data_IF_646955561060
#
_entry.id   IF_646955561060
#
_cell.length_a   1.000
_cell.length_b   1.000
_cell.length_c   1.000
_cell.angle_alpha   90.00
_cell.angle_beta   90.00
_cell.angle_gamma   90.00
#
_symmetry.space_group_name_H-M   'P 1'
#
loop_
_entity.id
_entity.type
_entity.pdbx_description
1 polymer ?
#
# COMPACT_ATOMS: atom_id res chain seq x y z
N UNK A 1 -16.66 17.77 -7.96
CA UNK A 1 -16.92 16.95 -7.72
C UNK A 1 -15.31 15.90 -8.18
N UNK A 2 -15.05 15.90 -9.16
CA UNK A 2 -13.60 15.03 -9.65
C UNK A 2 -12.35 14.95 -8.71
N UNK A 3 -12.01 15.79 -7.76
CA UNK A 3 -11.41 15.30 -6.22
C UNK A 3 -12.06 14.42 -5.46
N UNK A 4 -13.39 14.72 -5.32
CA UNK A 4 -13.78 13.56 -4.19
C UNK A 4 -13.69 12.13 -4.83
N UNK A 5 -14.21 12.49 -6.39
CA UNK A 5 -14.32 11.33 -7.00
C UNK A 5 -12.34 10.43 -7.06
N UNK A 6 -11.71 11.17 -7.51
CA UNK A 6 -10.41 10.83 -7.53
C UNK A 6 -9.85 10.24 -6.30
N UNK A 7 -10.54 10.46 -4.90
CA UNK A 7 -9.84 9.93 -3.55
C UNK A 7 -10.62 8.90 -3.43
N UNK A 8 -11.57 8.64 -4.22
CA UNK A 8 -12.78 7.27 -3.70
C UNK A 8 -11.87 6.48 -4.56
N UNK A 9 -11.57 6.71 -5.67
CA UNK A 9 -11.16 6.03 -6.87
C UNK A 9 -9.98 5.15 -6.28
N UNK A 10 -8.83 6.12 -5.77
CA UNK A 10 -7.71 5.60 -5.39
C UNK A 10 -7.87 5.15 -4.00
N UNK A 11 -9.03 5.00 -3.41
CA UNK A 11 -8.62 4.30 -2.27
C UNK A 11 -9.82 3.16 -2.26
N UNK A 12 -10.23 2.69 -3.44
CA UNK A 12 -10.85 1.42 -3.51
C UNK A 12 -9.87 0.91 -4.58
N UNK A 13 -9.44 1.74 -5.63
CA UNK A 13 -8.37 0.41 -6.23
C UNK A 13 -7.12 0.44 -5.15
N UNK A 14 -6.62 0.74 -4.54
CA UNK A 14 -5.25 0.45 -3.31
C UNK A 14 -6.01 -1.15 -2.57
N UNK A 15 -7.30 -0.85 -2.19
CA UNK A 15 -8.01 -1.77 -1.69
C UNK A 15 -8.29 -3.17 -2.55
N UNK A 16 -8.32 -2.96 -3.52
CA UNK A 16 -8.59 -4.11 -4.42
C UNK A 16 -7.16 -4.33 -5.07
N UNK A 17 -6.22 -3.84 -5.08
CA UNK A 17 -4.59 -4.01 -5.65
C UNK A 17 -3.89 -4.60 -4.20
N UNK A 18 -4.11 -3.90 -3.51
CA UNK A 18 -3.49 -4.78 -1.93
C UNK A 18 -4.05 -6.18 -1.88
N UNK A 19 -5.37 -6.29 -1.96
CA UNK A 19 -6.13 -7.77 -1.50
C UNK A 19 -6.02 -8.89 -2.38
N UNK A 20 -6.43 -7.94 -3.66
CA UNK A 20 -6.34 -9.28 -4.94
C UNK A 20 -4.92 -9.56 -5.83
N UNK A 21 -4.03 -8.42 -5.91
CA UNK A 21 -3.30 -8.46 -6.72
C UNK A 21 -2.09 -8.69 -5.73
N UNK A 22 -1.56 -8.21 -4.51
CA UNK A 22 -0.10 -8.02 -3.98
C UNK A 22 -0.77 -9.07 -2.97
N UNK A 23 -1.98 -9.62 -2.28
CA UNK A 23 -2.24 -10.74 -1.62
C UNK A 23 -2.17 -12.00 -2.29
N UNK A 24 -3.48 -11.77 -3.36
CA UNK A 24 -4.61 -12.96 -4.12
C UNK A 24 -3.17 -13.36 -4.68
N UNK A 25 -2.66 -13.07 -5.98
CA UNK A 25 -1.91 -13.28 -7.00
C UNK A 25 -0.55 -13.58 -6.17
N UNK A 26 0.10 -12.64 -5.38
CA UNK A 26 1.17 -12.88 -4.61
C UNK A 26 1.41 -14.17 -3.94
N UNK A 27 -0.05 -14.87 -3.65
CA UNK A 27 0.33 -16.08 -2.96
C UNK A 27 1.55 -17.26 -3.90
N UNK A 28 1.10 -16.86 -5.03
CA UNK A 28 1.98 -17.72 -5.62
C UNK A 28 3.46 -17.36 -6.08
N UNK A 29 4.60 -18.30 -5.18
CA UNK A 29 5.62 -17.37 -5.40
C UNK A 29 6.48 -17.70 -6.42
N UNK A 30 5.84 -17.97 -7.69
CA UNK A 30 6.76 -17.81 -9.17
C UNK A 30 5.82 -16.66 -9.66
N UNK A 31 4.54 -15.83 -9.45
CA UNK A 31 4.04 -15.04 -9.39
C UNK A 31 5.05 -13.41 -9.21
N UNK A 32 5.62 -12.78 -10.31
CA UNK A 32 5.87 -11.28 -10.22
C UNK A 32 5.53 -10.45 -8.77
N UNK A 33 4.30 -10.64 -8.31
CA UNK A 33 3.43 -10.00 -7.16
C UNK A 33 3.70 -10.66 -5.63
N UNK A 34 4.40 -11.80 -5.80
CA UNK A 34 5.12 -12.29 -5.07
C UNK A 34 6.19 -11.77 -3.84
N UNK A 35 7.15 -10.55 -4.56
CA UNK A 35 7.45 -10.13 -3.56
C UNK A 35 6.76 -9.24 -2.01
N UNK A 36 5.60 -9.08 -2.49
CA UNK A 36 4.73 -8.64 -1.26
C UNK A 36 4.93 -9.06 -0.37
N UNK A 37 4.29 -10.41 -0.33
CA UNK A 37 3.68 -11.34 0.47
C UNK A 37 4.68 -12.07 1.16
N UNK A 38 5.81 -12.88 0.25
CA UNK A 38 7.00 -13.84 0.29
C UNK A 38 8.68 -12.60 1.29
N UNK A 39 8.57 -11.53 0.77
CA UNK A 39 9.53 -10.89 0.93
C UNK A 39 9.27 -9.64 1.63
N UNK A 40 8.51 -8.68 1.69
CA UNK A 40 8.27 -7.76 2.65
C UNK A 40 7.40 -7.95 3.65
N UNK A 41 6.54 -9.00 3.79
CA UNK A 41 6.04 -9.10 5.10
C UNK A 41 6.44 -10.22 5.71
N UNK A 42 7.74 -10.78 5.29
CA UNK A 42 8.22 -11.76 5.64
C UNK A 42 9.33 -11.12 6.66
N UNK A 43 10.01 -9.58 5.87
CA UNK A 43 10.63 -9.24 6.54
C UNK A 43 10.41 -8.33 7.66
N UNK A 44 9.43 -7.76 7.72
CA UNK A 44 8.28 -6.82 8.30
C UNK A 44 8.20 -7.84 9.43
N UNK A 45 7.80 -9.42 9.84
CA UNK A 45 7.11 -9.71 10.96
C UNK A 45 8.66 -9.99 11.78
N UNK A 46 9.77 -10.57 10.74
CA UNK A 46 10.98 -11.00 11.70
C UNK A 46 11.82 -9.26 12.16
N UNK A 47 11.36 -8.36 11.61
CA UNK A 47 12.19 -6.85 12.32
C UNK A 47 11.04 -5.78 12.87
N UNK A 48 9.78 -6.46 13.60
CA UNK A 48 8.75 -5.65 14.19
C UNK A 48 8.21 -4.36 12.72
N UNK A 49 7.70 -4.83 11.68
CA UNK A 49 7.62 -3.85 11.34
C UNK A 49 8.52 -3.46 10.43
N UNK A 50 9.88 -3.37 10.38
CA UNK A 50 10.67 -2.42 9.88
C UNK A 50 11.34 -3.48 8.52
N UNK A 51 11.31 -2.79 7.90
CA UNK A 51 11.56 -2.95 6.21
C UNK A 51 12.64 -2.02 5.18
N UNK A 52 14.66 -2.30 5.83
CA UNK A 52 15.34 -1.60 6.20
C UNK A 52 15.70 -1.17 4.74
N UNK A 53 14.91 -2.04 3.42
CA UNK A 53 14.76 -2.10 1.91
C UNK A 53 14.71 -0.40 1.92
N UNK A 54 13.83 0.41 2.30
CA UNK A 54 13.13 1.52 2.40
C UNK A 54 14.32 2.70 2.99
N UNK A 55 15.19 2.30 3.00
CA UNK A 55 15.81 3.75 4.15
C UNK A 55 17.13 3.67 2.81
N UNK A 56 17.36 3.83 1.54
CA UNK A 56 17.82 4.27 0.24
C UNK A 56 16.99 4.30 -1.24
N UNK A 57 16.83 4.95 -1.75
CA UNK A 57 16.35 4.19 -3.17
C UNK A 57 16.83 3.68 -3.83
N UNK A 58 16.14 2.47 -3.71
CA UNK A 58 17.19 1.32 -4.88
C UNK A 58 16.21 1.38 -6.57
N UNK A 59 16.56 1.95 -7.46
CA UNK A 59 16.08 2.34 -8.93
C UNK A 59 16.46 0.68 -9.67
N UNK A 60 17.38 0.29 -9.39
CA UNK A 60 18.16 -0.30 -10.27
C UNK A 60 18.34 -1.72 -10.19
N UNK A 61 18.16 -2.13 -8.84
CA UNK A 61 18.20 -3.47 -8.30
C UNK A 61 16.65 -4.22 -8.28
N UNK A 62 16.17 -5.07 -8.88
CA UNK A 62 15.27 -5.92 -8.39
C UNK A 62 15.06 -5.81 -6.72
N UNK A 63 14.16 -5.59 -6.12
CA UNK A 63 13.59 -5.61 -4.79
C UNK A 63 12.31 -5.43 -4.81
N UNK A 64 11.98 -5.00 -3.46
CA UNK A 64 10.41 -4.37 -3.09
C UNK A 64 10.40 -3.61 -3.66
N UNK A 65 11.01 -2.56 -3.16
CA UNK A 65 10.73 -0.75 -3.02
C UNK A 65 11.12 -0.88 -4.80
N UNK A 66 11.80 -1.45 -5.75
CA UNK A 66 11.81 -1.15 -6.80
C UNK A 66 10.43 -1.76 -7.57
N UNK A 67 10.06 -2.90 -7.05
CA UNK A 67 8.87 -3.72 -7.77
C UNK A 67 7.87 -2.66 -7.45
N UNK A 68 7.66 -2.20 -6.15
CA UNK A 68 6.55 -1.02 -5.98
C UNK A 68 6.67 0.10 -6.48
N UNK A 69 7.76 0.63 -6.68
CA UNK A 69 7.61 2.19 -7.37
C UNK A 69 7.59 1.95 -9.30
N UNK A 70 7.80 0.57 -9.64
CA UNK A 70 7.12 0.62 -10.99
C UNK A 70 6.11 0.36 -10.91
N UNK A 71 5.40 -0.79 -10.27
CA UNK A 71 3.41 -0.79 -10.06
C UNK A 71 3.14 0.89 -10.14
N UNK A 72 3.59 1.19 -9.43
CA UNK A 72 3.25 3.04 -9.03
C UNK A 72 3.59 4.22 -10.39
N UNK A 73 4.87 3.51 -11.02
CA UNK A 73 4.94 3.82 -12.35
C UNK A 73 4.05 3.81 -13.65
N UNK A 74 3.59 2.81 -13.70
CA UNK A 74 2.85 1.82 -14.99
C UNK A 74 1.71 2.71 -14.60
N UNK A 75 1.14 2.43 -13.03
CA UNK A 75 -0.42 3.56 -13.28
C UNK A 75 -0.28 4.81 -13.25
N UNK A 76 0.85 5.67 -12.95
CA UNK A 76 0.51 6.58 -13.89
C UNK A 76 0.47 6.75 -15.13
N UNK A 77 1.59 6.34 -15.78
CA UNK A 77 1.19 6.22 -16.86
C UNK A 77 0.13 5.65 -17.72
N UNK A 78 -0.32 4.88 -17.21
CA UNK A 78 -1.90 4.57 -17.68
C UNK A 78 -2.98 5.73 -17.65
N UNK A 79 -2.79 6.54 -16.60
CA UNK A 79 -4.34 7.84 -15.92
C UNK A 79 -3.60 8.97 -16.75
N UNK A 80 -1.69 8.76 -17.48
CA UNK A 80 -1.70 10.19 -18.43
C UNK A 80 -2.50 10.47 -19.11
N UNK A 81 -3.13 9.80 -20.43
CA UNK A 81 -4.13 10.02 -21.24
C UNK A 81 -5.37 10.64 -20.54
N UNK A 82 -6.10 10.68 -19.53
CA UNK A 82 -7.24 11.00 -18.56
C UNK A 82 -7.25 11.79 -18.13
N UNK A 83 -5.80 12.51 -17.92
CA UNK A 83 -5.24 13.95 -17.53
C UNK A 83 -5.93 15.23 -18.20
N UNK A 84 -5.88 15.45 -19.66
CA UNK A 84 -6.32 16.19 -20.47
C UNK A 84 -7.65 16.40 -20.45
N UNK A 85 -8.73 15.24 -19.98
CA UNK A 85 -10.44 15.42 -20.15
C UNK A 85 -10.84 15.16 -18.69
N UNK A 86 -9.58 14.67 -17.60
CA UNK A 86 -10.34 15.35 -16.64
C UNK A 86 -8.95 15.37 -15.01
N UNK A 87 -8.39 16.71 -15.56
CA UNK A 87 -6.94 17.21 -15.02
C UNK A 87 -7.22 17.12 -13.22
N UNK A 88 -8.40 17.36 -12.96
CA UNK A 88 -8.11 17.44 -10.93
C UNK A 88 -8.49 15.94 -10.50
N UNK A 89 -9.37 15.32 -11.24
CA UNK A 89 -9.56 13.69 -11.17
C UNK A 89 -7.77 13.19 -11.76
N UNK A 90 -7.10 13.10 -12.24
CA UNK A 90 -5.92 12.37 -12.23
C UNK A 90 -5.05 13.41 -11.20
N UNK A 91 -4.81 14.36 -11.12
CA UNK A 91 -4.23 15.33 -10.41
C UNK A 91 -4.08 14.24 -8.76
N UNK A 92 -5.67 14.09 -8.68
CA UNK A 92 -5.70 13.83 -7.20
C UNK A 92 -5.38 12.05 -7.39
N UNK A 93 -5.60 11.56 -8.09
CA UNK A 93 -5.01 9.89 -8.26
C UNK A 93 -3.55 10.13 -8.04
N UNK A 94 -2.70 10.43 -9.03
CA UNK A 94 -1.70 11.21 -8.71
C UNK A 94 -0.78 11.17 -7.17
N UNK A 95 -1.14 12.26 -6.59
CA UNK A 95 -1.14 12.65 -5.28
C UNK A 95 -1.59 11.58 -4.56
N UNK A 96 -2.39 10.72 -4.76
CA UNK A 96 -2.74 9.67 -3.66
C UNK A 96 -2.39 8.31 -3.87
N UNK A 97 -1.48 8.53 -4.99
CA UNK A 97 -0.09 7.23 -5.12
C UNK A 97 1.12 7.69 -4.45
N UNK A 98 1.47 9.18 -4.49
CA UNK A 98 2.54 9.74 -3.25
C UNK A 98 2.56 9.52 -2.45
N UNK A 99 1.19 10.14 -1.77
CA UNK A 99 0.76 9.47 -0.35
C UNK A 99 0.58 8.31 0.20
N UNK A 100 0.30 7.04 -0.89
CA UNK A 100 0.68 5.66 -0.56
C UNK A 100 1.90 5.32 -0.12
N UNK A 101 3.35 6.20 -1.33
CA UNK A 101 4.28 5.36 -1.03
C UNK A 101 4.92 6.06 -0.01
N UNK A 102 4.60 7.24 0.13
CA UNK A 102 5.29 8.00 1.45
C UNK A 102 4.65 7.67 2.53
N UNK A 103 3.54 7.14 3.14
CA UNK A 103 3.20 6.76 4.25
C UNK A 103 3.69 5.19 4.15
N UNK A 104 3.63 4.27 3.32
CA UNK A 104 3.75 3.03 3.25
C UNK A 104 5.37 2.96 3.52
N UNK A 105 6.43 3.86 3.27
CA UNK A 105 7.73 4.14 3.12
C UNK A 105 8.09 4.60 4.88
N UNK A 106 7.39 5.60 5.38
CA UNK A 106 7.51 5.69 6.65
C UNK A 106 7.13 5.00 7.94
N UNK A 107 5.79 4.25 7.63
CA UNK A 107 6.06 3.00 8.10
C UNK A 107 6.79 2.10 8.38
N UNK A 108 7.43 1.22 7.50
CA UNK A 108 8.19 0.93 7.43
C UNK A 108 9.81 1.21 8.19
N UNK A 109 9.98 2.41 8.12
CA UNK A 109 11.18 2.96 8.55
C UNK A 109 10.70 3.37 9.94
N UNK A 110 10.13 3.43 10.54
CA UNK A 110 9.37 4.15 11.53
C UNK A 110 8.01 3.24 12.12
N UNK A 111 8.18 1.93 12.96
CA UNK A 111 7.18 1.19 13.44
C UNK A 111 6.51 1.91 14.54
N UNK A 112 7.32 2.86 15.18
CA UNK A 112 6.27 3.51 16.45
C UNK A 112 5.26 4.59 15.78
N UNK A 113 5.44 5.52 14.83
CA UNK A 113 4.67 6.29 13.88
C UNK A 113 3.79 5.58 13.25
N UNK A 114 3.84 4.04 12.34
CA UNK A 114 3.05 3.52 12.17
C UNK A 114 2.24 2.98 13.27
N UNK A 115 2.22 2.91 14.34
CA UNK A 115 1.42 2.66 15.06
C UNK A 115 0.73 3.12 16.00
N UNK A 116 0.91 4.34 15.82
CA UNK A 116 0.04 6.22 16.25
C UNK A 116 -0.75 6.10 14.97
N UNK A 117 0.07 6.58 14.03
CA UNK A 117 -0.70 7.06 12.76
C UNK A 117 -1.00 6.13 11.55
N UNK A 118 -1.13 4.81 11.60
CA UNK A 118 -1.30 4.16 10.51
C UNK A 118 -1.81 2.76 11.33
N UNK A 119 -2.65 3.02 12.32
CA UNK A 119 -2.68 1.74 13.00
C UNK A 119 -3.62 0.49 12.02
N UNK A 120 -3.88 0.71 11.12
CA UNK A 120 -4.66 -0.48 10.09
C UNK A 120 -3.84 -0.95 9.62
N UNK A 121 -2.76 -0.37 8.94
CA UNK A 121 -1.36 -1.04 8.25
C UNK A 121 -0.35 -1.68 8.92
N UNK A 122 -0.50 -0.83 10.40
CA UNK A 122 0.67 -2.06 11.60
C UNK A 122 -0.15 -2.82 12.04
N UNK A 123 -1.63 -3.09 11.89
CA UNK A 123 -2.09 -4.20 12.72
C UNK A 123 -2.57 -5.76 10.97
N UNK A 124 -2.18 -4.64 10.05
CA UNK A 124 -2.21 -6.22 8.59
C UNK A 124 -0.50 -6.57 8.70
N UNK A 125 0.45 -5.98 9.18
CA UNK A 125 1.49 -6.70 8.80
C UNK A 125 1.70 -7.46 10.26
N UNK A 126 1.26 -7.17 11.70
CA UNK A 126 1.84 -7.70 12.98
C UNK A 126 0.61 -8.44 13.34
N UNK A 127 -0.63 -8.36 13.14
CA UNK A 127 -1.63 -9.24 13.85
C UNK A 127 -2.18 -10.46 13.15
N UNK A 128 -2.71 -11.46 14.01
CA UNK A 128 -2.77 -12.61 13.14
C UNK A 128 -3.85 -12.61 12.78
N UNK A 129 -4.39 -11.54 11.72
CA UNK A 129 -5.50 -10.98 11.01
C UNK A 129 -5.00 -10.47 9.98
N UNK A 130 -3.73 -11.35 9.22
CA UNK A 130 -3.23 -10.98 7.79
C UNK A 130 -3.63 -10.36 6.79
N UNK A 131 -5.54 -11.16 6.59
CA UNK A 131 -6.65 -10.86 5.64
C UNK A 131 -7.19 -9.81 6.41
N UNK A 132 -6.68 -8.76 6.49
CA UNK A 132 -7.58 -7.70 6.96
C UNK A 132 -6.73 -6.56 6.66
N UNK A 133 -7.36 -5.05 6.64
CA UNK A 133 -7.08 -3.99 6.57
C UNK A 133 -5.80 -3.62 5.34
N UNK A 134 -6.34 -3.32 4.56
CA UNK A 134 -6.30 -3.59 2.77
C UNK A 134 -5.39 -1.89 2.23
N UNK A 135 -6.35 -1.55 2.80
CA UNK A 135 -5.54 0.54 2.66
C UNK A 135 -4.71 0.64 3.81
N UNK A 136 -4.12 1.93 2.89
CA UNK A 136 -2.68 2.60 3.75
C UNK A 136 -2.97 3.44 3.92
N UNK A 137 -3.14 4.53 2.95
CA UNK A 137 -3.43 5.83 3.05
C UNK A 137 -4.65 6.33 3.99
N UNK A 138 -5.39 5.91 3.72
CA UNK A 138 -6.72 6.03 4.34
C UNK A 138 -7.79 4.69 5.00
N UNK A 139 -8.33 4.08 5.74
CA UNK A 139 -8.95 2.79 5.78
C UNK A 139 -10.80 3.03 5.20
N UNK A 140 -11.08 3.80 4.68
CA UNK A 140 -11.97 4.60 4.34
C UNK A 140 -13.14 2.67 3.88
N UNK A 141 -12.12 2.82 2.86
CA UNK A 141 -12.88 1.49 1.65
C UNK A 141 -12.97 0.00 2.78
N UNK A 142 -12.25 -0.22 3.79
CA UNK A 142 -11.88 -1.00 4.34
C UNK A 142 -13.29 -0.97 5.83
N UNK A 143 -13.54 0.14 5.85
CA UNK A 143 -14.68 0.34 6.85
C UNK A 143 -16.11 -0.41 6.27
N UNK A 144 -16.12 0.73 4.74
CA UNK A 144 -17.35 -0.01 3.88
C UNK A 144 -17.26 -1.71 3.35
N UNK A 145 -16.21 -2.17 3.29
CA UNK A 145 -16.44 -3.58 3.35
C UNK A 145 -16.28 -4.35 4.34
N UNK A 146 -15.93 -3.74 5.42
CA UNK A 146 -16.09 -4.64 6.71
C UNK A 146 -14.73 -5.15 6.73
N UNK A 147 -13.68 -4.66 5.98
CA UNK A 147 -12.03 -5.66 6.48
C UNK A 147 -11.38 -4.34 7.52
N UNK A 148 -11.79 -3.72 8.22
CA UNK A 148 -11.29 -3.21 9.37
C UNK A 148 -11.26 -4.05 10.16
N UNK A 149 -10.15 -4.41 10.85
CA UNK A 149 -10.26 -5.29 12.09
C UNK A 149 -8.91 -4.44 12.99
N UNK A 150 -9.64 -4.32 14.37
CA UNK A 150 -8.38 -3.72 15.32
C UNK A 150 -7.83 -5.13 15.78
N UNK A 151 -6.52 -4.78 16.08
CA UNK A 151 -5.90 -6.02 16.71
C UNK A 151 -6.45 -5.55 17.77
N UNK A 152 -6.36 -6.42 19.21
CA UNK A 152 -5.85 -6.51 20.47
C UNK A 152 -4.65 -6.63 20.85
N UNK A 153 -3.63 -6.33 20.53
CA UNK A 153 -1.86 -6.25 20.65
C UNK A 153 -2.53 -5.16 22.03
N UNK A 154 -1.80 -5.37 23.23
CA UNK A 154 -2.06 -4.44 23.98
C UNK A 154 -0.97 -2.99 23.41
N UNK A 155 -1.47 -1.97 24.06
CA UNK A 155 -0.63 -0.47 23.84
C UNK A 155 0.66 -0.31 24.48
#
# INVERSE_FOLDING_TARGET
MQIIIGLLYANVGEWCAHKYILHGLGKNKGSFWAYHLHDHHNVCNHNNMRDPIYQTLHLTTPNTQSKELLVLMIIVLLHAPILLAFPFFTVTVYGSLGLYYYKHRSAHLDPEWARQHLRWHYDHHLSDKHNANWCITWPWFDYIMGTRVKSNMMD
#
